data_IF_507789009126
#
_entry.id   IF_507789009126
#
_cell.length_a   1.000
_cell.length_b   1.000
_cell.length_c   1.000
_cell.angle_alpha   90.00
_cell.angle_beta   90.00
_cell.angle_gamma   90.00
#
_symmetry.space_group_name_H-M   'P 1'
#
loop_
_entity.id
_entity.type
_entity.pdbx_description
1 polymer ?
#
# COMPACT_ATOMS: atom_id res chain seq x y z
N UNK A 1 -2.66 -20.60 15.50
CA UNK A 1 -2.92 -19.67 14.29
C UNK A 1 -1.92 -18.82 13.99
N UNK A 2 -0.19 -19.06 13.11
CA UNK A 2 0.17 -18.09 13.38
C UNK A 2 0.05 -17.02 11.67
N UNK A 3 -0.70 -16.27 11.96
CA UNK A 3 -0.30 -15.54 10.91
C UNK A 3 0.77 -14.29 10.55
N UNK A 4 0.68 -15.45 8.99
CA UNK A 4 1.92 -14.82 8.30
C UNK A 4 2.02 -13.28 8.54
N UNK A 5 2.90 -12.84 8.77
CA UNK A 5 3.04 -10.93 8.61
C UNK A 5 3.98 -11.10 7.38
N UNK A 6 3.50 -11.58 6.39
CA UNK A 6 3.76 -10.79 4.70
C UNK A 6 5.00 -9.68 5.30
N UNK A 7 5.72 -9.75 5.82
CA UNK A 7 6.10 -7.88 5.91
C UNK A 7 6.62 -7.98 4.40
N UNK A 8 5.76 -6.51 4.28
CA UNK A 8 5.99 -5.66 2.85
C UNK A 8 7.28 -5.46 2.52
N UNK A 9 7.51 -6.87 1.29
CA UNK A 9 8.86 -6.52 0.72
C UNK A 9 8.78 -5.65 -0.89
N UNK A 10 9.74 -4.47 -0.62
CA UNK A 10 9.48 -3.38 -2.23
C UNK A 10 10.29 -4.57 -3.47
N UNK A 11 9.51 -5.03 -4.49
CA UNK A 11 10.27 -5.94 -5.10
C UNK A 11 11.04 -5.26 -6.28
N UNK A 12 11.07 -3.67 -6.40
CA UNK A 12 12.22 -3.52 -7.08
C UNK A 12 13.59 -3.19 -6.79
N UNK A 13 13.93 -2.81 -4.83
CA UNK A 13 15.13 -2.29 -4.71
C UNK A 13 15.05 -3.57 -3.39
N UNK A 14 14.26 -4.31 -3.28
CA UNK A 14 14.27 -5.33 -1.78
C UNK A 14 14.09 -4.50 -0.62
N UNK A 15 13.74 -3.39 -0.60
CA UNK A 15 13.59 -2.60 0.71
C UNK A 15 12.74 -3.35 1.53
N UNK A 16 12.59 -3.81 2.89
CA UNK A 16 11.79 -4.72 4.13
C UNK A 16 11.52 -3.69 5.19
N UNK A 17 12.56 -2.89 5.26
CA UNK A 17 11.93 -1.31 6.61
C UNK A 17 10.99 -1.16 6.62
N UNK A 18 9.73 -1.65 7.56
CA UNK A 18 7.74 -1.24 7.64
C UNK A 18 8.04 0.86 7.33
N UNK A 19 8.99 1.30 7.63
CA UNK A 19 9.03 2.85 8.43
C UNK A 19 9.68 3.31 6.65
N UNK A 20 9.87 2.75 5.54
CA UNK A 20 9.81 3.48 4.46
C UNK A 20 9.07 2.49 3.70
N UNK A 21 8.29 2.09 3.68
CA UNK A 21 6.94 1.27 2.94
C UNK A 21 5.76 2.58 3.38
N UNK A 22 5.35 3.36 2.80
CA UNK A 22 4.51 3.92 3.05
C UNK A 22 2.98 3.65 2.49
N UNK A 23 2.10 3.37 3.29
CA UNK A 23 0.57 3.25 2.55
C UNK A 23 0.49 4.86 1.92
N UNK A 24 -0.51 4.30 0.85
CA UNK A 24 -1.01 5.88 0.45
C UNK A 24 -2.03 5.79 -0.58
N UNK A 25 -3.80 6.32 -0.71
CA UNK A 25 -4.57 5.86 -1.45
C UNK A 25 -3.92 6.11 -3.00
N UNK A 26 -4.97 5.29 -3.32
CA UNK A 26 -4.94 4.96 -5.06
C UNK A 26 -6.08 6.09 -5.35
N UNK A 27 -5.82 7.36 -6.01
CA UNK A 27 -6.72 7.97 -6.57
C UNK A 27 -7.48 7.79 -7.67
N UNK A 28 -6.68 6.80 -8.32
CA UNK A 28 -6.85 6.51 -10.20
C UNK A 28 -8.00 5.65 -10.01
N UNK A 29 -8.41 4.82 -8.79
CA UNK A 29 -9.30 3.36 -8.38
C UNK A 29 -10.03 3.71 -7.45
N UNK A 30 -11.16 4.17 -7.53
CA UNK A 30 -12.14 4.53 -6.48
C UNK A 30 -13.21 2.72 -6.27
N UNK A 31 -12.97 2.34 -5.38
CA UNK A 31 -13.63 1.00 -4.58
C UNK A 31 -15.11 1.31 -4.73
N UNK A 32 -15.22 1.87 -3.81
CA UNK A 32 -16.76 2.31 -3.45
C UNK A 32 -17.00 3.59 -2.87
N UNK A 33 -18.62 4.21 -2.87
CA UNK A 33 -18.36 5.11 -1.96
C UNK A 33 -19.31 5.19 -0.23
N UNK A 34 -18.53 5.82 0.68
CA UNK A 34 -18.99 5.27 1.86
C UNK A 34 -20.15 5.98 2.08
N UNK A 35 -20.81 5.79 3.00
CA UNK A 35 -22.63 6.07 3.26
C UNK A 35 -22.61 7.93 3.84
N UNK A 36 -21.47 8.43 4.35
CA UNK A 36 -21.77 9.94 3.97
C UNK A 36 -21.13 10.40 2.44
N UNK A 37 -20.86 9.74 1.42
CA UNK A 37 -20.53 10.37 0.42
C UNK A 37 -19.19 10.55 -0.34
N UNK A 38 -18.67 9.86 0.89
CA UNK A 38 -17.11 10.18 0.59
C UNK A 38 -16.24 9.11 -0.35
N UNK A 39 -15.70 9.36 -1.16
CA UNK A 39 -14.73 8.07 -2.27
C UNK A 39 -13.74 7.65 -1.48
N UNK A 40 -13.90 6.25 -1.38
CA UNK A 40 -13.16 5.34 -0.97
C UNK A 40 -12.04 4.67 -1.73
N UNK A 41 -10.73 5.31 -1.70
CA UNK A 41 -9.74 5.22 -2.91
C UNK A 41 -9.14 3.38 -2.36
N UNK A 42 -8.38 2.56 -3.27
CA UNK A 42 -8.07 1.50 -3.05
C UNK A 42 -6.55 1.98 -2.43
N UNK A 43 -5.70 1.50 -1.52
CA UNK A 43 -4.62 1.66 -0.92
C UNK A 43 -3.58 1.22 -1.81
N UNK A 44 -2.25 1.38 -1.80
CA UNK A 44 -1.05 1.04 -2.65
C UNK A 44 0.43 1.52 -1.65
N UNK A 45 1.22 0.71 -1.72
CA UNK A 45 2.67 0.67 -0.66
C UNK A 45 3.60 1.85 -1.67
N UNK A 46 4.47 3.12 -1.26
CA UNK A 46 4.99 3.74 -1.91
C UNK A 46 6.37 3.24 -1.33
N UNK A 47 7.25 2.74 -1.61
CA UNK A 47 8.91 2.79 -1.20
C UNK A 47 9.71 4.25 -1.10
N UNK A 48 9.89 4.38 0.15
CA UNK A 48 10.68 5.70 0.41
C UNK A 48 12.31 5.60 0.23
N UNK A 49 12.61 4.18 0.00
CA UNK A 49 13.84 4.51 -0.81
C UNK A 49 14.08 4.37 -2.35
N UNK A 50 13.06 3.93 -3.33
CA UNK A 50 13.22 3.67 -4.32
C UNK A 50 11.84 4.34 -5.01
N UNK A 51 10.74 4.74 -4.94
CA UNK A 51 9.93 4.94 -5.36
C UNK A 51 8.88 4.05 -5.70
N UNK A 52 9.25 3.47 -5.90
CA UNK A 52 8.45 2.54 -6.29
C UNK A 52 6.98 2.19 -5.47
N UNK A 53 5.64 2.17 -6.76
CA UNK A 53 4.66 1.67 -5.64
C UNK A 53 3.89 0.41 -5.85
N UNK A 54 3.73 0.08 -5.21
CA UNK A 54 2.94 -1.61 -5.45
C UNK A 54 1.43 -1.18 -4.91
N UNK A 55 1.00 -2.80 -5.13
CA UNK A 55 -0.14 -3.39 -4.49
C UNK A 55 0.49 -4.03 -3.32
N UNK A 56 -0.40 -4.13 -2.11
CA UNK A 56 -0.34 -4.98 -0.83
C UNK A 56 -0.77 -6.03 -1.21
N UNK A 57 0.52 -7.12 -1.10
CA UNK A 57 0.17 -8.22 -1.44
C UNK A 57 -0.54 -9.67 -0.23
#
# INVERSE_FOLDING_TARGET
MTETYKRNKCEKCGEENPRKLHEEPDKTQVLYYSMQGAPVYKTRIKCGNCGAVFDRA
#
